data_IF_077634927552
#
_entry.id   IF_077634927552
#
_cell.length_a   1.000
_cell.length_b   1.000
_cell.length_c   1.000
_cell.angle_alpha   90.00
_cell.angle_beta   90.00
_cell.angle_gamma   90.00
#
_symmetry.space_group_name_H-M   'P 1'
#
loop_
_entity.id
_entity.type
_entity.pdbx_description
1 polymer ?
#
# COMPACT_ATOMS: atom_id res chain seq x y z
N UNK A 1 48.37 -1.82 13.59
CA UNK A 1 47.29 -1.96 14.93
C UNK A 1 46.11 -0.92 13.91
N UNK A 2 45.96 -1.06 12.68
CA UNK A 2 44.59 -0.37 12.03
C UNK A 2 43.45 -1.30 11.34
N UNK A 3 43.76 -2.31 11.19
CA UNK A 3 43.27 -3.12 9.95
C UNK A 3 42.22 -4.14 11.06
N UNK A 4 42.22 -4.52 12.77
CA UNK A 4 41.71 -5.23 13.12
C UNK A 4 40.25 -4.64 13.70
N UNK A 5 40.28 -2.94 13.88
CA UNK A 5 38.65 -2.54 14.20
C UNK A 5 38.36 -1.86 13.23
N UNK A 6 38.70 -2.39 12.22
CA UNK A 6 37.32 -1.98 10.97
C UNK A 6 37.14 -3.07 10.25
N UNK A 7 37.62 -4.22 11.07
CA UNK A 7 36.73 -5.65 10.35
C UNK A 7 35.62 -5.82 11.51
N UNK A 8 35.78 -5.54 12.77
CA UNK A 8 35.16 -5.03 13.95
C UNK A 8 33.64 -4.66 13.76
N UNK A 9 33.47 -3.44 12.82
CA UNK A 9 32.48 -2.20 12.87
C UNK A 9 31.96 -3.17 11.49
N UNK A 10 32.21 -3.80 10.50
CA UNK A 10 31.68 -4.75 9.02
C UNK A 10 30.98 -5.01 9.62
N UNK A 11 31.27 -5.99 11.36
CA UNK A 11 30.85 -7.59 11.50
C UNK A 11 28.88 -6.44 12.38
N UNK A 12 29.24 -5.63 12.98
CA UNK A 12 27.72 -4.59 13.33
C UNK A 12 27.28 -4.12 12.98
N UNK A 13 27.41 -4.16 10.98
CA UNK A 13 26.25 -2.97 10.38
C UNK A 13 24.97 -4.43 10.06
N UNK A 14 25.32 -5.64 10.03
CA UNK A 14 24.57 -6.38 9.40
C UNK A 14 23.46 -6.98 9.90
N UNK A 15 22.70 -6.67 11.14
CA UNK A 15 21.57 -7.08 11.65
C UNK A 15 20.82 -5.98 11.86
N UNK A 16 20.92 -4.78 11.75
CA UNK A 16 19.53 -3.79 11.88
C UNK A 16 18.74 -3.18 10.65
N UNK A 17 19.70 -3.81 9.34
CA UNK A 17 18.68 -3.39 8.49
C UNK A 17 17.76 -4.19 7.87
N UNK A 18 17.83 -5.61 7.68
CA UNK A 18 16.68 -6.53 7.51
C UNK A 18 15.15 -6.27 8.16
N UNK A 19 15.44 -5.94 9.35
CA UNK A 19 13.81 -6.08 9.79
C UNK A 19 13.06 -4.22 9.41
N UNK A 20 13.76 -3.86 9.41
CA UNK A 20 13.53 -2.17 8.72
C UNK A 20 13.22 -2.57 6.95
N UNK A 21 13.76 -2.93 6.70
CA UNK A 21 13.39 -3.02 5.07
C UNK A 21 12.68 -3.73 4.67
N UNK A 22 11.98 -5.19 5.63
CA UNK A 22 10.98 -5.59 5.26
C UNK A 22 9.79 -5.36 5.72
N UNK A 23 9.68 -4.53 6.74
CA UNK A 23 8.74 -3.47 7.03
C UNK A 23 8.34 -2.35 6.82
N UNK A 24 9.09 -1.82 5.58
CA UNK A 24 9.32 -0.83 4.32
C UNK A 24 8.90 -1.54 3.07
N UNK A 25 9.18 -2.49 2.68
CA UNK A 25 8.41 -3.42 1.68
C UNK A 25 7.32 -3.68 1.67
N UNK A 26 6.17 -4.03 2.90
CA UNK A 26 5.38 -4.66 3.03
C UNK A 26 4.48 -3.49 3.31
N UNK A 27 4.65 -1.96 3.62
CA UNK A 27 3.87 -1.13 3.75
C UNK A 27 3.78 -0.92 2.44
N UNK A 28 5.00 -0.46 1.79
CA UNK A 28 4.86 -0.11 0.01
C UNK A 28 4.12 -0.90 -0.44
N UNK A 29 3.71 -1.91 -0.58
CA UNK A 29 3.15 -3.40 -1.10
C UNK A 29 1.53 -2.88 -0.86
N UNK A 30 1.30 -2.66 0.58
CA UNK A 30 -0.09 -2.54 0.93
C UNK A 30 -0.80 -1.33 0.61
N UNK A 31 0.24 -0.31 0.74
CA UNK A 31 -0.13 1.32 -0.09
C UNK A 31 -0.20 1.64 -2.22
N UNK A 32 0.66 0.30 -2.60
CA UNK A 32 0.28 -0.34 -4.06
C UNK A 32 -0.85 -0.75 -4.35
N UNK A 33 -1.43 -2.01 -3.11
CA UNK A 33 -3.11 -2.14 -3.40
C UNK A 33 -3.62 -1.68 -3.44
N UNK A 34 -3.78 -0.15 -2.34
CA UNK A 34 -4.98 0.65 -1.92
C UNK A 34 -4.66 1.61 -2.82
N UNK A 35 -3.75 1.74 -4.05
CA UNK A 35 -4.17 2.70 -5.05
C UNK A 35 -4.70 1.56 -6.31
N UNK A 36 -4.23 0.83 -6.31
CA UNK A 36 -5.13 -0.20 -7.34
C UNK A 36 -6.26 -0.06 -7.02
N UNK A 37 -7.11 -0.55 -6.25
CA UNK A 37 -8.75 -0.68 -6.03
C UNK A 37 -9.04 0.77 -5.88
N UNK A 38 -8.49 1.93 -5.28
CA UNK A 38 -9.41 3.32 -5.91
C UNK A 38 -9.15 3.43 -6.93
N UNK A 39 -8.51 3.10 -7.90
CA UNK A 39 -8.14 3.54 -9.37
C UNK A 39 -9.27 2.77 -10.05
N UNK A 40 -9.15 1.50 -9.85
CA UNK A 40 -10.61 0.22 -10.12
C UNK A 40 -11.61 0.91 -9.63
N UNK A 41 -11.65 1.10 -8.75
CA UNK A 41 -13.39 1.91 -8.26
C UNK A 41 -13.36 3.19 -9.12
N UNK A 42 -12.62 4.33 -9.21
CA UNK A 42 -12.80 5.30 -10.07
C UNK A 42 -13.60 4.88 -11.56
N UNK A 43 -12.70 4.00 -12.56
CA UNK A 43 -12.56 3.95 -13.88
C UNK A 43 -14.45 2.95 -13.83
N UNK A 44 -14.76 1.64 -13.15
CA UNK A 44 -15.44 1.52 -12.72
C UNK A 44 -16.73 2.41 -13.01
N UNK A 45 -16.57 3.16 -11.88
CA UNK A 45 -18.02 4.49 -11.51
C UNK A 45 -18.02 5.19 -13.55
N UNK A 46 -17.02 5.42 -13.68
CA UNK A 46 -17.48 6.42 -14.93
C UNK A 46 -17.74 5.57 -16.06
N UNK A 47 -17.08 4.00 -16.11
CA UNK A 47 -17.80 3.19 -16.98
C UNK A 47 -19.47 2.91 -16.97
N UNK A 48 -19.72 2.65 -15.38
CA UNK A 48 -21.06 2.46 -15.51
C UNK A 48 -22.00 3.80 -15.72
N UNK A 49 -21.24 4.73 -15.40
CA UNK A 49 -22.19 5.99 -15.68
C UNK A 49 -22.19 6.55 -16.94
N UNK A 50 -21.25 6.01 -17.86
CA UNK A 50 -21.17 5.53 -19.28
C UNK A 50 -22.10 4.84 -19.81
N UNK A 51 -22.12 3.94 -19.55
CA UNK A 51 -23.16 2.33 -19.90
C UNK A 51 -24.58 2.73 -19.56
N UNK A 52 -24.79 3.31 -18.05
CA UNK A 52 -26.35 3.61 -18.11
C UNK A 52 -26.28 5.09 -18.93
N UNK A 53 -25.84 5.67 -19.03
CA UNK A 53 -26.04 6.88 -19.87
C UNK A 53 -26.31 6.75 -21.45
N UNK A 54 -25.66 5.14 -22.07
CA UNK A 54 -25.93 5.12 -23.54
C UNK A 54 -27.07 4.26 -23.72
N UNK A 55 -27.42 3.42 -21.97
CA UNK A 55 -28.47 2.09 -22.31
C UNK A 55 -30.25 3.29 -22.55
N UNK A 56 -30.09 4.68 -22.09
CA UNK A 56 -31.29 5.26 -22.03
C UNK A 56 -31.17 6.76 -22.05
N UNK A 57 -31.02 7.48 -22.63
CA UNK A 57 -30.98 8.49 -22.81
C UNK A 57 -32.36 9.38 -22.74
N UNK A 58 -33.32 8.20 -22.44
CA UNK A 58 -34.42 9.31 -22.35
C UNK A 58 -34.75 9.36 -20.34
N UNK A 59 -34.78 8.69 -19.82
CA UNK A 59 -34.59 8.75 -17.93
C UNK A 59 -35.81 7.55 -17.63
N UNK A 60 -36.08 6.55 -18.65
CA UNK A 60 -37.04 5.52 -17.55
C UNK A 60 -35.66 4.41 -17.02
N UNK A 61 -35.21 4.44 -16.54
CA UNK A 61 -34.17 3.49 -15.64
C UNK A 61 -35.32 2.43 -14.72
N UNK A 62 -34.65 1.60 -14.90
CA UNK A 62 -35.43 0.40 -14.07
C UNK A 62 -34.30 0.46 -12.84
N UNK A 63 -34.28 0.41 -11.71
CA UNK A 63 -32.98 0.12 -10.30
C UNK A 63 -33.06 -1.43 -10.48
N UNK A 64 -33.11 -2.48 -10.88
CA UNK A 64 -33.16 -3.58 -11.22
C UNK A 64 -31.85 -3.62 -12.33
N UNK A 65 -31.80 -2.81 -13.51
CA UNK A 65 -31.07 -2.58 -14.06
C UNK A 65 -29.55 -2.23 -14.25
N UNK A 66 -29.65 -0.92 -13.17
CA UNK A 66 -28.51 -0.48 -12.76
C UNK A 66 -27.79 -1.51 -12.11
N UNK A 67 -28.64 -2.28 -10.76
CA UNK A 67 -28.29 -2.70 -9.80
C UNK A 67 -27.14 -4.41 -10.62
N UNK A 68 -27.78 -4.64 -11.85
CA UNK A 68 -27.04 -5.81 -12.69
C UNK A 68 -25.72 -5.18 -13.53
N UNK A 69 -25.96 -3.94 -13.72
CA UNK A 69 -24.74 -3.28 -14.32
C UNK A 69 -23.81 -3.51 -13.22
N UNK A 70 -24.05 -2.97 -12.06
CA UNK A 70 -23.44 -2.23 -11.18
C UNK A 70 -22.34 -3.68 -10.58
N UNK A 71 -23.44 -4.84 -10.12
CA UNK A 71 -22.68 -6.11 -9.71
C UNK A 71 -22.10 -6.74 -11.21
N UNK A 72 -21.93 -6.63 -12.42
CA UNK A 72 -21.47 -7.07 -13.30
C UNK A 72 -19.70 -6.37 -13.66
N UNK A 73 -20.09 -5.06 -13.57
CA UNK A 73 -19.51 -3.89 -13.14
C UNK A 73 -18.29 -4.71 -12.18
N UNK A 74 -18.25 -4.88 -10.89
CA UNK A 74 -17.78 -5.43 -9.62
C UNK A 74 -17.14 -6.83 -9.76
N UNK A 75 -18.21 -7.28 -10.27
CA UNK A 75 -17.43 -9.14 -10.63
C UNK A 75 -16.20 -8.98 -11.91
N UNK A 76 -16.07 -8.03 -12.73
CA UNK A 76 -15.10 -7.71 -13.46
C UNK A 76 -13.90 -7.17 -12.83
N UNK A 77 -13.43 -6.13 -12.02
CA UNK A 77 -12.70 -5.45 -11.83
C UNK A 77 -12.26 -6.09 -10.05
N UNK A 78 -13.12 -7.36 -9.55
CA UNK A 78 -12.52 -8.71 -8.60
C UNK A 78 -11.92 -9.22 -9.42
N UNK A 79 -12.39 -9.60 -10.46
CA UNK A 79 -11.23 -10.34 -11.57
C UNK A 79 -10.00 -10.14 -12.14
N UNK A 80 -10.35 -8.83 -11.95
CA UNK A 80 -8.79 -8.28 -13.12
C UNK A 80 -7.83 -8.12 -11.79
N UNK A 81 -8.78 -7.83 -10.59
CA UNK A 81 -7.15 -7.44 -9.51
C UNK A 81 -6.85 -8.47 -8.82
N UNK A 82 -7.69 -9.51 -8.58
CA UNK A 82 -7.11 -10.78 -8.32
C UNK A 82 -5.74 -11.16 -8.52
N UNK A 83 -5.17 -11.20 -9.75
CA UNK A 83 -3.62 -11.87 -10.05
C UNK A 83 -2.97 -10.28 -9.60
N UNK A 84 -2.95 -9.53 -9.63
CA UNK A 84 -2.01 -8.16 -9.63
C UNK A 84 -1.90 -7.90 -7.74
N UNK A 85 -2.88 -8.10 -7.49
CA UNK A 85 -2.84 -8.04 -5.99
C UNK A 85 -2.08 -9.15 -5.42
N UNK A 86 -2.51 -10.78 -5.75
CA UNK A 86 -1.89 -11.89 -5.49
C UNK A 86 -0.38 -11.53 -5.64
N UNK A 87 -0.05 -11.00 -6.78
CA UNK A 87 1.24 -10.76 -7.07
C UNK A 87 1.85 -10.12 -5.87
N UNK A 88 1.68 -8.99 -6.07
CA UNK A 88 2.15 -7.98 -4.43
C UNK A 88 2.37 -8.51 -3.05
N UNK A 89 0.73 -9.50 -3.18
CA UNK A 89 1.25 -9.93 -1.43
C UNK A 89 2.19 -11.11 -1.46
N UNK A 90 2.81 -11.86 -2.24
CA UNK A 90 3.82 -12.55 -2.44
C UNK A 90 4.98 -11.98 -2.50
N UNK A 91 5.67 -11.04 -2.07
CA UNK A 91 6.56 -9.97 -2.48
C UNK A 91 7.10 -10.00 -3.08
N UNK A 92 7.17 -9.45 -4.10
CA UNK A 92 7.62 -8.76 -5.06
C UNK A 92 8.45 -7.71 -4.96
N UNK A 93 9.72 -7.84 -5.69
CA UNK A 93 11.07 -7.02 -5.33
C UNK A 93 10.53 -5.41 -5.54
N UNK A 94 11.45 -4.83 -4.92
CA UNK A 94 10.54 -3.19 -5.59
C UNK A 94 10.24 -2.76 -6.81
N UNK A 95 11.11 -3.31 -7.58
CA UNK A 95 11.17 -3.32 -8.97
C UNK A 95 10.37 -3.63 -10.19
N UNK A 96 9.93 -5.25 -9.56
CA UNK A 96 8.64 -5.51 -9.87
C UNK A 96 7.11 -4.44 -9.11
N UNK A 97 7.25 -3.78 -8.29
CA UNK A 97 5.95 -3.20 -7.68
C UNK A 97 6.19 -2.12 -8.31
N UNK A 98 7.07 -1.20 -8.64
CA UNK A 98 7.38 -0.17 -9.79
C UNK A 98 6.87 -0.61 -10.84
N UNK A 99 7.20 -1.66 -11.34
CA UNK A 99 6.38 -2.04 -12.74
C UNK A 99 5.40 -2.03 -13.07
N UNK A 100 4.57 -2.44 -11.37
CA UNK A 100 3.05 -2.46 -11.39
C UNK A 100 2.50 -0.82 -11.76
N UNK A 101 3.10 -0.34 -11.03
CA UNK A 101 2.84 1.72 -10.58
C UNK A 101 2.84 2.18 -11.67
N UNK A 102 3.93 2.00 -13.00
CA UNK A 102 3.99 2.33 -14.22
C UNK A 102 2.50 1.81 -15.00
N UNK A 103 2.68 0.40 -15.13
CA UNK A 103 1.66 -0.39 -15.84
C UNK A 103 0.07 0.22 -15.92
N UNK A 104 -0.26 0.23 -14.51
CA UNK A 104 -1.79 0.71 -14.14
C UNK A 104 -1.60 2.31 -13.95
N UNK A 105 -0.17 3.09 -14.03
CA UNK A 105 -0.55 4.62 -14.03
C UNK A 105 -1.14 5.26 -13.29
N UNK A 106 -0.72 4.76 -12.12
CA UNK A 106 -1.64 4.72 -10.50
C UNK A 106 -0.74 5.95 -9.45
N UNK A 107 -1.00 7.15 -8.97
CA UNK A 107 -0.53 7.43 -7.97
C UNK A 107 -0.21 6.44 -5.93
N UNK A 108 0.95 6.83 -5.93
CA UNK A 108 0.71 6.02 -4.47
C UNK A 108 1.34 7.40 -3.62
N UNK A 109 0.15 7.34 -2.71
CA UNK A 109 0.49 8.28 -1.18
C UNK A 109 1.24 7.23 -0.59
N UNK A 110 2.50 7.30 0.13
CA UNK A 110 3.41 6.58 1.11
C UNK A 110 2.47 7.67 2.47
N UNK A 111 2.03 6.87 3.74
CA UNK A 111 1.71 7.42 4.63
C UNK A 111 2.96 7.78 5.32
N UNK A 112 3.47 8.94 5.46
CA UNK A 112 4.38 10.19 6.26
C UNK A 112 4.84 9.06 7.13
N UNK A 113 6.06 8.74 8.17
CA UNK A 113 5.94 8.19 9.36
C UNK A 113 6.41 9.07 10.35
N UNK A 114 5.73 9.91 10.28
CA UNK A 114 5.56 11.62 11.24
C UNK A 114 4.44 11.20 12.26
N UNK A 115 4.92 10.59 13.21
CA UNK A 115 4.31 9.44 14.39
C UNK A 115 4.77 9.28 15.60
N UNK A 116 6.30 8.46 15.73
CA UNK A 116 6.89 7.56 16.85
C UNK A 116 7.87 7.87 17.34
N UNK A 117 8.07 9.28 17.52
CA UNK A 117 9.20 9.63 18.63
C UNK A 117 8.81 10.36 19.86
N UNK A 118 7.37 9.77 20.50
CA UNK A 118 6.92 10.19 21.98
C UNK A 118 7.28 9.56 22.98
N UNK A 119 8.50 8.14 22.68
CA UNK A 119 8.69 7.59 24.29
C UNK A 119 10.19 8.03 24.66
N UNK A 120 10.63 9.28 24.89
CA UNK A 120 11.71 9.49 25.86
C UNK A 120 11.72 10.55 26.52
N UNK A 121 10.21 10.83 26.96
CA UNK A 121 10.63 12.18 28.98
C UNK A 121 9.49 11.29 29.62
N UNK A 122 9.72 10.32 30.75
CA UNK A 122 9.38 10.86 31.93
C UNK A 122 10.23 9.53 32.60
N UNK A 123 11.35 9.93 33.41
CA UNK A 123 11.42 10.41 34.98
C UNK A 123 11.26 9.79 35.73
N UNK A 124 12.66 9.06 36.22
CA UNK A 124 12.37 9.30 37.53
C UNK A 124 13.86 9.32 38.38
N UNK A 125 14.44 11.16 38.88
CA UNK A 125 15.26 11.08 39.60
C UNK A 125 15.40 10.17 40.78
N UNK A 126 15.76 9.30 41.15
CA UNK A 126 16.13 8.95 42.75
C UNK A 126 16.91 10.12 43.18
N UNK A 127 16.15 10.97 44.09
CA UNK A 127 17.08 11.43 45.22
C UNK A 127 16.78 10.55 46.24
N UNK A 128 17.80 10.64 47.36
CA UNK A 128 18.91 9.69 48.44
C UNK A 128 18.14 8.98 49.40
N UNK A 129 18.55 7.82 49.85
CA UNK A 129 18.21 7.49 50.99
C UNK A 129 19.82 7.09 51.56
N UNK A 130 20.05 7.64 52.86
CA UNK A 130 21.28 7.07 54.22
C UNK A 130 21.75 5.84 53.83
N UNK A 131 23.36 6.30 54.42
CA UNK A 131 24.10 5.96 55.25
C UNK A 131 25.08 6.61 55.68
#
# INVERSE_FOLDING_TARGET
>A
MTTEAVEEIARSVGTGAGPLLEQSECRHAEAVATAIYEDAERSKRAEVEEALGKLDPGGERNDAQRDVIEGMADAIVERLLAAPLSSIRRGGDEPALDTVVRLFDIEVVEADDDGMDGRRSHREEVTGVDS
#
